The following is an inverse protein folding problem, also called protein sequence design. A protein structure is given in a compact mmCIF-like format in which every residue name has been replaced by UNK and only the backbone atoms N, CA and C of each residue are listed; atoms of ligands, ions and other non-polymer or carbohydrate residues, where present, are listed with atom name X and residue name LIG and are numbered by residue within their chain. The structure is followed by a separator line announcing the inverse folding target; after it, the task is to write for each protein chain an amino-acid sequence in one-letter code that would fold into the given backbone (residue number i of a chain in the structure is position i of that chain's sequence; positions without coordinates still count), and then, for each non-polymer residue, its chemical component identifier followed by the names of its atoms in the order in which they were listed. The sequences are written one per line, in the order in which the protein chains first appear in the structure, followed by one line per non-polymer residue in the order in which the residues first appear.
data_IF_804333445067
#
_entry.id   IF_804333445067
#
_cell.length_a   1.000
_cell.length_b   1.000
_cell.length_c   1.000
_cell.angle_alpha   90.00
_cell.angle_beta   90.00
_cell.angle_gamma   90.00
#
_symmetry.space_group_name_H-M   'P 1'
#
loop_
_entity.id
_entity.type
_entity.pdbx_description
1 polymer ?
#
# COMPACT_ATOMS: atom_id res chain seq x y z
N UNK A 1 16.30 40.44 -18.17
CA UNK A 1 15.44 38.98 -18.52
C UNK A 1 14.07 39.15 -17.81
N UNK A 2 12.74 38.82 -18.26
CA UNK A 2 11.97 38.47 -17.58
C UNK A 2 11.63 37.78 -16.24
N UNK A 3 10.72 37.97 -15.10
CA UNK A 3 9.93 37.45 -14.34
C UNK A 3 8.49 36.83 -14.24
N UNK A 4 8.56 35.73 -13.38
CA UNK A 4 6.79 35.25 -13.33
C UNK A 4 6.02 35.89 -12.83
N UNK A 5 6.22 37.12 -11.87
CA UNK A 5 5.13 38.41 -11.72
C UNK A 5 5.05 39.05 -13.46
N UNK A 6 6.15 39.37 -13.92
CA UNK A 6 5.86 40.31 -14.92
C UNK A 6 4.78 39.44 -16.19
N UNK A 7 5.08 38.28 -16.25
CA UNK A 7 4.19 36.90 -16.58
C UNK A 7 2.59 37.36 -16.36
N UNK A 8 2.71 36.70 -15.01
CA UNK A 8 1.18 37.11 -14.86
C UNK A 8 0.65 38.72 -14.75
N UNK A 9 1.38 39.14 -14.64
CA UNK A 9 0.81 40.74 -14.97
C UNK A 9 0.19 40.90 -16.12
N UNK A 10 1.22 40.64 -16.98
CA UNK A 10 0.67 40.45 -18.71
C UNK A 10 -0.47 39.84 -19.05
N UNK A 11 -0.70 38.63 -18.50
CA UNK A 11 -1.67 37.42 -18.42
C UNK A 11 -2.81 37.74 -18.61
N UNK A 12 -3.13 38.75 -16.89
CA UNK A 12 -3.78 39.38 -16.80
C UNK A 12 -4.82 40.58 -17.18
N UNK A 13 -3.69 41.22 -17.76
CA UNK A 13 -4.17 42.69 -18.28
C UNK A 13 -4.18 42.39 -20.00
N UNK A 14 -4.08 41.36 -20.63
CA UNK A 14 -4.46 40.43 -22.03
C UNK A 14 -5.89 39.98 -21.99
N UNK A 15 -5.94 39.66 -20.63
CA UNK A 15 -7.34 38.71 -20.77
C UNK A 15 -8.12 40.03 -20.43
N UNK A 16 -8.15 40.43 -19.31
CA UNK A 16 -9.13 41.79 -18.90
C UNK A 16 -8.85 42.96 -20.08
N UNK A 17 -8.38 43.08 -20.99
CA UNK A 17 -8.06 43.94 -21.83
C UNK A 17 -8.25 45.61 -20.97
N UNK A 18 -7.73 45.47 -19.82
CA UNK A 18 -8.05 46.83 -19.16
C UNK A 18 -7.13 46.50 -18.11
N UNK A 19 -6.32 47.86 -18.00
CA UNK A 19 -5.17 47.74 -16.58
C UNK A 19 -6.11 48.21 -15.09
N UNK A 20 -6.79 48.61 -15.09
CA UNK A 20 -7.84 48.54 -14.14
C UNK A 20 -8.44 47.14 -13.49
N UNK A 21 -8.99 46.58 -14.47
CA UNK A 21 -9.76 45.58 -14.36
C UNK A 21 -8.76 44.38 -13.99
N UNK A 22 -7.28 44.70 -14.54
CA UNK A 22 -6.47 43.72 -14.00
C UNK A 22 -5.77 44.36 -13.19
N UNK A 23 -5.40 45.15 -12.46
CA UNK A 23 -5.00 45.46 -10.92
C UNK A 23 -5.96 45.06 -9.82
N UNK A 24 -7.22 45.35 -10.06
CA UNK A 24 -8.24 44.52 -9.18
C UNK A 24 -8.17 43.69 -9.21
N UNK A 25 -7.92 42.44 -10.00
CA UNK A 25 -8.06 40.97 -10.28
C UNK A 25 -6.56 40.85 -9.15
N UNK A 26 -5.58 41.41 -9.41
CA UNK A 26 -4.32 40.92 -9.36
C UNK A 26 -4.15 41.51 -7.56
N UNK A 27 -5.76 42.24 -7.18
CA UNK A 27 -5.08 42.44 -5.65
C UNK A 27 -4.27 44.08 -5.71
N UNK A 28 -3.32 44.77 -6.76
CA UNK A 28 -2.67 45.67 -6.37
C UNK A 28 -3.25 46.89 -7.45
N UNK A 29 -2.53 48.32 -6.90
CA UNK A 29 -2.67 49.52 -8.14
C UNK A 29 -2.43 49.17 -9.27
N UNK A 30 -3.09 49.83 -10.09
CA UNK A 30 -2.48 50.13 -11.76
C UNK A 30 -1.35 50.34 -12.31
N UNK A 31 -0.92 51.76 -11.05
CA UNK A 31 0.77 52.33 -11.71
C UNK A 31 1.40 51.32 -11.81
N UNK A 32 2.63 50.52 -10.48
CA UNK A 32 3.05 49.09 -10.74
C UNK A 32 2.73 48.18 -11.58
N UNK A 33 1.70 48.07 -12.15
CA UNK A 33 1.17 47.09 -13.31
C UNK A 33 1.73 47.28 -14.20
N UNK A 34 1.32 48.52 -14.68
CA UNK A 34 1.98 49.02 -16.18
C UNK A 34 3.33 49.55 -16.20
N UNK A 35 4.13 49.87 -14.92
CA UNK A 35 5.46 50.22 -15.01
C UNK A 35 6.02 48.66 -15.30
N UNK A 36 5.60 47.40 -14.53
CA UNK A 36 5.74 46.05 -14.81
C UNK A 36 5.76 45.38 -16.52
N UNK A 37 4.66 46.21 -17.00
CA UNK A 37 4.06 45.34 -18.71
C UNK A 37 5.47 46.43 -19.51
N UNK A 38 5.34 47.56 -18.80
CA UNK A 38 6.64 48.21 -19.86
C UNK A 38 7.62 47.74 -19.48
N UNK A 39 8.52 47.35 -18.50
CA UNK A 39 9.29 46.85 -18.31
C UNK A 39 9.80 45.46 -19.10
N UNK A 40 8.43 44.67 -18.82
CA UNK A 40 8.39 43.35 -19.56
C UNK A 40 8.79 43.52 -21.43
N UNK A 41 7.99 44.95 -22.01
CA UNK A 41 8.12 45.19 -23.30
C UNK A 41 9.44 45.64 -23.70
N UNK A 42 9.98 46.72 -22.95
CA UNK A 42 11.46 47.10 -23.31
C UNK A 42 12.43 45.55 -23.09
N UNK A 43 12.16 44.83 -22.45
CA UNK A 43 13.31 43.81 -22.20
C UNK A 43 13.18 42.82 -23.45
N UNK A 44 11.77 42.71 -23.79
CA UNK A 44 11.89 41.67 -25.33
C UNK A 44 12.11 43.08 -26.32
N UNK A 45 12.11 44.35 -26.41
CA UNK A 45 12.54 44.95 -27.24
C UNK A 45 11.16 44.81 -28.09
N UNK A 46 9.93 44.62 -28.27
CA UNK A 46 8.95 44.37 -28.70
C UNK A 46 7.29 45.41 -27.62
N UNK A 47 6.54 45.76 -28.60
CA UNK A 47 5.33 46.35 -28.03
C UNK A 47 4.28 44.49 -28.14
N UNK A 48 3.93 44.50 -26.80
CA UNK A 48 2.77 43.33 -26.67
C UNK A 48 1.12 43.70 -26.82
N UNK A 49 1.53 44.96 -26.26
CA UNK A 49 -0.07 45.99 -26.24
C UNK A 49 -0.05 47.46 -26.92
N UNK A 50 -1.49 47.14 -27.44
CA UNK A 50 -1.37 48.73 -28.15
C UNK A 50 -2.30 49.68 -27.30
N UNK A 51 -1.67 50.27 -26.68
CA UNK A 51 -2.20 51.76 -25.81
C UNK A 51 -3.18 52.71 -26.51
N UNK A 52 -4.55 53.00 -26.47
CA UNK A 52 -5.23 54.18 -26.91
C UNK A 52 -5.78 54.82 -25.86
N UNK A 53 -5.86 55.79 -25.69
CA UNK A 53 -6.60 56.80 -24.75
C UNK A 53 -7.98 56.09 -24.47
N UNK A 54 -8.47 55.39 -25.01
CA UNK A 54 -9.97 54.46 -24.80
C UNK A 54 -9.64 53.43 -24.94
N UNK A 55 -8.89 52.54 -25.25
CA UNK A 55 -8.82 50.72 -25.27
C UNK A 55 -7.86 50.15 -25.47
N UNK A 56 -7.67 49.34 -24.26
CA UNK A 56 -6.08 48.38 -24.45
C UNK A 56 -6.43 47.02 -25.02
N UNK A 57 -5.56 46.79 -26.59
CA UNK A 57 -5.66 45.57 -27.07
C UNK A 57 -4.47 45.14 -27.11
N UNK A 58 -3.71 43.32 -27.80
CA UNK A 58 -2.64 42.91 -27.82
C UNK A 58 -2.47 42.94 -29.05
N UNK A 59 -1.25 42.91 -29.40
CA UNK A 59 -0.61 42.72 -30.52
C UNK A 59 -0.58 42.01 -31.43
N UNK A 60 -0.18 41.53 -33.11
CA UNK A 60 0.67 39.72 -32.84
C UNK A 60 1.21 39.28 -32.15
N UNK A 61 2.79 40.01 -32.07
CA UNK A 61 3.67 39.78 -30.69
C UNK A 61 3.14 39.37 -29.59
N UNK A 62 1.95 40.51 -28.92
CA UNK A 62 1.25 40.16 -27.65
C UNK A 62 0.27 38.63 -27.51
N UNK A 63 -0.48 38.32 -28.65
CA UNK A 63 -1.04 36.93 -28.76
C UNK A 63 0.46 36.26 -29.00
N UNK A 64 0.81 36.21 -29.72
CA UNK A 64 1.72 34.51 -29.42
C UNK A 64 2.65 35.13 -27.94
N UNK A 65 2.92 36.11 -27.31
CA UNK A 65 3.63 35.60 -25.91
C UNK A 65 2.86 35.79 -25.02
N UNK A 66 1.30 36.01 -25.15
CA UNK A 66 0.37 35.59 -24.08
C UNK A 66 0.17 33.82 -24.33
N UNK A 67 0.09 32.99 -25.06
CA UNK A 67 0.41 31.68 -25.11
C UNK A 67 1.44 31.64 -24.44
N UNK A 68 2.52 31.55 -24.81
CA UNK A 68 3.50 31.14 -24.54
C UNK A 68 3.75 31.22 -22.81
N UNK A 69 3.60 32.49 -22.31
CA UNK A 69 3.33 33.48 -21.03
C UNK A 69 2.57 32.39 -20.41
N UNK A 70 1.27 32.29 -20.98
CA UNK A 70 0.23 30.87 -20.19
C UNK A 70 0.93 29.66 -19.90
N UNK A 71 2.12 28.79 -20.67
CA UNK A 71 2.46 27.92 -20.95
C UNK A 71 3.58 27.65 -19.94
N UNK A 72 4.23 28.80 -19.44
CA UNK A 72 5.26 29.05 -18.99
C UNK A 72 4.67 29.11 -17.08
N UNK A 73 3.78 29.58 -16.99
CA UNK A 73 2.87 29.93 -15.89
C UNK A 73 2.94 28.56 -15.60
N UNK A 74 1.81 27.69 -16.17
CA UNK A 74 1.42 26.43 -15.75
C UNK A 74 2.37 25.30 -16.05
N UNK A 75 3.84 25.29 -16.61
CA UNK A 75 4.67 24.38 -16.23
C UNK A 75 5.20 24.77 -15.00
N UNK A 76 5.34 25.84 -14.67
CA UNK A 76 6.53 26.06 -13.19
C UNK A 76 5.12 25.91 -12.11
N UNK A 77 3.55 25.86 -12.08
CA UNK A 77 3.08 25.13 -11.19
C UNK A 77 2.64 23.70 -11.64
N UNK A 78 3.05 22.93 -12.71
CA UNK A 78 3.25 21.47 -12.46
C UNK A 78 4.59 21.04 -11.80
N UNK A 79 5.16 22.02 -12.30
CA UNK A 79 6.70 21.48 -11.57
C UNK A 79 6.72 21.55 -9.65
N UNK A 80 5.82 22.87 -9.09
CA UNK A 80 5.53 23.10 -7.75
C UNK A 80 5.12 21.87 -7.41
N UNK A 81 3.65 21.59 -7.88
CA UNK A 81 2.56 20.17 -7.66
C UNK A 81 3.48 18.86 -7.28
N UNK A 82 4.36 18.81 -8.78
CA UNK A 82 4.83 17.08 -8.89
C UNK A 82 5.73 17.89 -7.62
N UNK A 83 6.55 18.05 -7.46
CA UNK A 83 7.50 18.23 -5.75
C UNK A 83 7.02 18.35 -4.97
N UNK A 84 5.41 19.10 -4.66
CA UNK A 84 4.76 18.48 -3.48
C UNK A 84 4.16 17.00 -3.10
N UNK A 85 3.91 16.80 -4.28
CA UNK A 85 3.80 15.29 -4.25
C UNK A 85 4.75 14.06 -3.87
N UNK A 86 6.12 14.08 -4.76
CA UNK A 86 7.11 13.39 -3.80
C UNK A 86 7.14 13.64 -2.38
N UNK A 87 7.17 14.80 -1.97
CA UNK A 87 7.62 15.21 -0.72
C UNK A 87 6.16 14.78 0.15
N UNK A 88 4.97 14.53 -0.03
CA UNK A 88 4.11 13.97 0.79
C UNK A 88 3.81 12.56 0.81
N UNK A 89 5.03 11.81 -0.23
CA UNK A 89 4.55 10.01 -0.47
C UNK A 89 3.86 9.71 -1.59
N UNK A 90 3.01 11.15 -2.40
CA UNK A 90 1.96 10.55 -3.16
C UNK A 90 2.26 10.19 -4.47
N UNK A 91 3.90 9.86 -4.91
CA UNK A 91 4.45 9.64 -6.22
C UNK A 91 6.25 9.11 -6.14
N UNK A 92 6.32 8.09 -6.28
CA UNK A 92 7.61 7.40 -5.89
C UNK A 92 7.07 5.53 -6.26
N UNK A 93 7.74 4.73 -5.98
CA UNK A 93 8.13 3.12 -6.12
C UNK A 93 8.06 2.79 -4.64
N UNK A 94 6.90 1.59 -4.23
CA UNK A 94 7.33 0.88 -3.04
C UNK A 94 6.80 -0.61 -3.67
N UNK A 95 7.94 -1.24 -2.87
CA UNK A 95 8.21 -2.50 -2.89
C UNK A 95 7.69 -3.23 -1.68
N UNK A 96 7.10 -4.02 -1.88
CA UNK A 96 5.87 -5.11 -0.95
C UNK A 96 6.10 -5.85 -1.00
N UNK A 97 5.92 -6.95 -0.30
CA UNK A 97 5.98 -8.10 -0.19
C UNK A 97 4.98 -8.68 0.76
N UNK A 98 4.60 -9.96 0.73
CA UNK A 98 3.74 -10.47 0.97
C UNK A 98 4.26 -12.30 1.46
N UNK A 99 2.87 -13.10 2.19
CA UNK A 99 3.05 -14.72 2.20
C UNK A 99 1.96 -15.30 1.39
N UNK A 100 2.22 -16.31 0.68
CA UNK A 100 1.22 -16.75 -0.27
C UNK A 100 -0.57 -16.75 1.03
N UNK A 101 -0.74 -17.16 2.08
CA UNK A 101 -1.53 -17.18 2.47
C UNK A 101 -2.11 -15.82 2.84
N UNK A 102 -1.68 -14.53 2.91
CA UNK A 102 -1.99 -13.37 2.95
C UNK A 102 -2.75 -12.70 2.33
N UNK A 103 -2.82 -12.89 0.65
CA UNK A 103 -2.95 -13.13 -0.20
C UNK A 103 -4.85 -13.15 -0.51
N UNK A 104 -4.93 -14.30 0.80
CA UNK A 104 -6.56 -14.68 0.72
C UNK A 104 -6.62 -13.80 1.92
N UNK A 105 -6.43 -13.23 2.57
CA UNK A 105 -6.17 -12.31 4.02
C UNK A 105 -7.01 -10.58 3.28
N UNK A 106 -8.49 -10.49 4.00
CA UNK A 106 -8.58 -9.03 3.42
C UNK A 106 -7.95 -7.99 3.92
N UNK A 107 -7.19 -7.72 4.65
CA UNK A 107 -6.10 -6.86 4.47
C UNK A 107 -5.37 -6.51 3.78
N UNK A 108 -4.25 -7.36 2.68
CA UNK A 108 -3.73 -7.16 1.79
C UNK A 108 -4.49 -6.07 0.58
N UNK A 109 -5.97 -7.19 -0.32
CA UNK A 109 -6.68 -6.61 -1.11
C UNK A 109 -7.11 -5.35 -0.96
N UNK A 110 -7.66 -4.59 0.67
CA UNK A 110 -8.39 -3.79 1.11
C UNK A 110 -7.42 -2.48 1.21
N UNK A 111 -5.84 -2.78 1.63
CA UNK A 111 -4.72 -1.67 1.90
C UNK A 111 -4.47 -0.88 0.49
N UNK A 112 -4.14 -2.06 -0.59
CA UNK A 112 -3.87 -2.42 -1.94
C UNK A 112 -4.58 -1.08 -2.71
N UNK A 113 -6.41 -1.08 -2.22
CA UNK A 113 -7.19 -0.65 -3.13
C UNK A 113 -7.34 0.49 -2.27
N UNK A 114 -6.92 1.01 -1.32
CA UNK A 114 -7.29 2.29 -0.42
C UNK A 114 -6.13 3.18 -0.53
N UNK A 115 -4.71 2.77 -0.79
CA UNK A 115 -3.16 3.23 -1.23
C UNK A 115 -3.69 3.77 -2.25
N UNK A 116 -3.75 3.12 -3.33
CA UNK A 116 -4.10 3.17 -4.95
C UNK A 116 -4.88 4.38 -4.67
N UNK A 117 -6.31 4.60 -4.28
CA UNK A 117 -6.96 6.07 -4.41
C UNK A 117 -6.49 7.20 -4.03
N UNK A 118 -5.36 6.43 -2.68
CA UNK A 118 -4.49 8.01 -1.74
C UNK A 118 -3.41 8.28 -2.31
N UNK A 119 -3.14 7.39 -2.92
CA UNK A 119 -1.75 7.90 -3.55
C UNK A 119 -1.56 7.16 -5.09
N UNK A 120 -2.22 7.67 -6.13
CA UNK A 120 -2.57 7.06 -7.54
C UNK A 120 -0.98 7.18 -8.29
N UNK A 121 -0.16 7.86 -7.94
CA UNK A 121 1.40 8.35 -8.44
C UNK A 121 2.60 7.64 -7.86
N UNK A 122 1.96 6.42 -6.77
CA UNK A 122 2.92 5.63 -6.97
C UNK A 122 2.67 4.38 -7.01
N UNK A 123 4.22 3.68 -7.76
CA UNK A 123 4.03 2.57 -8.58
C UNK A 123 4.58 1.42 -7.34
N UNK A 124 3.28 0.50 -7.03
CA UNK A 124 3.65 -0.92 -6.12
C UNK A 124 4.45 -2.13 -6.74
N UNK A 125 5.37 -2.33 -6.06
CA UNK A 125 5.77 -3.60 -6.63
C UNK A 125 5.14 -4.90 -5.96
N UNK A 126 4.70 -5.49 -6.30
CA UNK A 126 4.35 -6.82 -5.21
C UNK A 126 5.76 -8.14 -5.71
N UNK A 127 5.72 -8.66 -4.31
CA UNK A 127 6.51 -9.75 -4.73
C UNK A 127 6.04 -10.83 -3.72
N UNK A 128 5.84 -12.44 -3.71
CA UNK A 128 5.33 -13.14 -3.14
C UNK A 128 6.81 -13.78 -2.11
N UNK A 129 6.59 -13.77 -0.98
CA UNK A 129 7.89 -14.38 -0.31
C UNK A 129 7.47 -15.00 0.97
N UNK A 130 8.16 -15.50 1.39
CA UNK A 130 8.18 -16.28 2.74
C UNK A 130 8.44 -15.33 3.79
N UNK A 131 8.71 -15.53 5.32
CA UNK A 131 8.91 -14.77 6.33
C UNK A 131 9.94 -14.46 6.24
N UNK A 132 10.96 -15.53 6.38
CA UNK A 132 12.44 -15.18 7.05
C UNK A 132 13.18 -14.41 4.95
N UNK A 133 12.77 -14.66 4.08
CA UNK A 133 12.87 -13.94 2.94
C UNK A 133 12.72 -12.67 3.17
N UNK A 134 11.46 -12.30 3.52
CA UNK A 134 10.98 -11.06 3.56
C UNK A 134 11.78 -10.17 4.95
N UNK A 135 12.15 -10.44 6.04
CA UNK A 135 12.78 -9.50 6.88
C UNK A 135 14.56 -9.80 6.84
N UNK A 136 15.03 -10.79 5.35
CA UNK A 136 16.32 -10.35 5.01
C UNK A 136 16.16 -9.57 3.97
N UNK A 137 14.93 -9.35 2.54
CA UNK A 137 15.15 -8.02 2.06
C UNK A 137 14.81 -6.64 2.43
N UNK A 138 14.09 -6.62 3.70
CA UNK A 138 14.03 -5.33 4.41
C UNK A 138 15.07 -5.20 5.36
N UNK A 139 15.49 -5.46 5.65
CA UNK A 139 17.42 -5.70 6.14
C UNK A 139 17.95 -4.79 5.13
N UNK A 140 18.26 -5.86 3.90
CA UNK A 140 19.12 -5.34 2.53
C UNK A 140 18.63 -4.68 1.56
N UNK A 141 17.08 -3.58 2.12
CA UNK A 141 16.73 -2.57 1.33
C UNK A 141 16.51 -2.95 -0.16
N UNK A 142 15.97 -4.45 0.25
CA UNK A 142 15.34 -4.83 -1.41
C UNK A 142 13.95 -4.42 -1.46
N UNK A 143 13.21 -4.69 -0.08
CA UNK A 143 11.72 -4.36 0.14
C UNK A 143 11.62 -3.42 0.88
N UNK A 144 10.52 -2.48 0.91
CA UNK A 144 9.87 -1.69 2.00
C UNK A 144 9.34 -1.95 2.88
N UNK A 145 8.40 -2.93 2.38
CA UNK A 145 7.35 -3.52 3.48
C UNK A 145 7.04 -4.35 3.60
N UNK A 146 6.77 -5.47 4.35
CA UNK A 146 5.95 -7.00 3.96
C UNK A 146 4.78 -7.19 5.07
N UNK A 147 4.07 -7.88 4.13
CA UNK A 147 2.46 -8.37 5.02
C UNK A 147 3.47 -10.39 5.35
N UNK A 148 3.61 -9.93 7.01
CA UNK A 148 3.85 -11.07 7.95
C UNK A 148 3.31 -11.96 8.23
N UNK A 149 3.08 -13.24 8.45
CA UNK A 149 2.86 -13.80 9.50
C UNK A 149 3.46 -14.38 10.82
N UNK A 150 3.84 -13.21 11.70
CA UNK A 150 4.86 -13.70 12.83
C UNK A 150 4.34 -12.96 13.87
N UNK A 151 5.03 -13.97 14.87
CA UNK A 151 5.27 -12.72 16.53
C UNK A 151 6.98 -12.52 16.92
N UNK A 152 6.10 -10.78 17.07
CA UNK A 152 7.54 -10.26 17.74
C UNK A 152 8.91 -11.21 18.49
N UNK A 153 8.44 -12.22 19.08
CA UNK A 153 9.48 -12.98 19.66
C UNK A 153 10.27 -13.77 18.72
N UNK A 154 9.81 -13.90 17.36
CA UNK A 154 10.36 -14.52 16.44
C UNK A 154 11.59 -13.38 15.26
N UNK A 155 11.17 -12.51 15.61
CA UNK A 155 12.28 -10.96 14.88
C UNK A 155 13.34 -11.64 15.63
N UNK A 156 14.88 -11.88 14.49
CA UNK A 156 16.29 -12.35 15.03
C UNK A 156 17.09 -10.46 15.81
N UNK A 157 16.00 -9.48 14.56
CA UNK A 157 16.92 -7.71 14.85
C UNK A 157 15.59 -6.87 15.19
N UNK A 158 14.71 -7.28 16.02
CA UNK A 158 13.99 -6.63 16.68
C UNK A 158 14.08 -5.18 16.37
N UNK A 159 15.43 -4.75 16.99
CA UNK A 159 15.49 -3.13 16.81
C UNK A 159 15.52 -2.67 15.70
N UNK A 160 15.98 -3.42 14.37
CA UNK A 160 15.88 -2.46 12.92
C UNK A 160 14.47 -2.99 12.47
N UNK A 161 13.72 -3.63 13.17
CA UNK A 161 12.31 -3.83 12.21
C UNK A 161 11.27 -3.23 13.12
N UNK A 162 9.93 -2.55 12.54
CA UNK A 162 9.25 -2.41 13.08
C UNK A 162 8.16 -3.06 12.78
N UNK A 163 7.23 -4.05 13.64
CA UNK A 163 5.84 -4.50 13.44
C UNK A 163 4.39 -3.74 13.81
N UNK A 164 3.64 -3.63 13.17
CA UNK A 164 2.38 -3.44 13.19
C UNK A 164 1.48 -4.32 13.12
N UNK A 165 0.69 -4.62 14.13
CA UNK A 165 -0.23 -5.66 14.10
C UNK A 165 -1.04 -5.21 13.27
N UNK A 166 -1.76 -6.00 12.88
CA UNK A 166 -3.25 -5.55 11.35
C UNK A 166 -4.08 -6.87 11.62
N UNK A 167 -4.15 -8.29 12.75
CA UNK A 167 -5.08 -8.98 13.03
C UNK A 167 -4.85 -10.23 13.95
N UNK A 168 -5.58 -10.56 14.27
CA UNK A 168 -5.50 -12.29 15.09
C UNK A 168 -6.14 -12.89 14.35
N UNK A 169 -5.44 -13.72 13.57
CA UNK A 169 -6.61 -14.54 12.95
C UNK A 169 -6.46 -16.09 13.41
N UNK A 170 -7.96 -16.55 13.63
CA UNK A 170 -8.37 -17.90 13.99
C UNK A 170 -7.34 -19.08 12.90
N UNK A 171 -7.24 -20.25 13.60
CA UNK A 171 -6.76 -21.27 12.87
C UNK A 171 -8.15 -22.10 12.61
N UNK A 172 -7.63 -23.29 11.85
CA UNK A 172 -8.83 -24.11 11.16
C UNK A 172 -8.45 -25.42 10.82
N UNK A 173 -9.03 -26.83 10.93
CA UNK A 173 -8.46 -27.86 10.16
C UNK A 173 -9.00 -28.36 9.25
N UNK A 174 -8.73 -28.34 8.14
CA UNK A 174 -8.78 -28.52 6.71
C UNK A 174 -8.64 -30.43 6.84
N UNK A 175 -10.02 -30.98 6.52
CA UNK A 175 -10.48 -32.38 6.85
C UNK A 175 -10.65 -33.02 5.66
N UNK A 176 -10.34 -34.41 5.67
CA UNK A 176 -11.33 -34.80 3.87
C UNK A 176 -13.04 -34.37 4.45
N UNK A 177 -13.83 -34.16 3.35
CA UNK A 177 -14.91 -34.15 3.36
C UNK A 177 -16.01 -35.43 3.98
N UNK A 178 -15.12 -36.95 3.87
CA UNK A 178 -15.72 -37.95 3.86
C UNK A 178 -15.55 -37.82 5.86
N UNK A 179 -14.35 -37.21 6.37
CA UNK A 179 -14.26 -37.48 7.92
C UNK A 179 -15.32 -37.12 8.53
N UNK A 180 -15.16 -38.33 9.88
CA UNK A 180 -16.43 -38.10 11.15
C UNK A 180 -16.29 -36.37 11.40
N UNK A 181 -15.34 -36.36 11.76
CA UNK A 181 -15.31 -34.29 12.50
C UNK A 181 -15.81 -33.55 11.80
N UNK A 182 -15.68 -33.68 10.21
CA UNK A 182 -15.73 -32.75 9.27
C UNK A 182 -17.09 -31.53 9.45
N UNK A 183 -18.42 -32.46 10.01
CA UNK A 183 -19.33 -31.37 9.88
C UNK A 183 -19.37 -30.86 11.23
N UNK A 184 -18.46 -30.73 11.84
CA UNK A 184 -18.59 -30.60 13.61
C UNK A 184 -18.19 -28.53 13.20
N UNK A 185 -19.22 -28.09 14.18
CA UNK A 185 -18.90 -26.20 13.97
C UNK A 185 -17.61 -25.96 14.56
N UNK A 186 -16.94 -26.86 15.77
CA UNK A 186 -15.80 -26.11 16.04
C UNK A 186 -15.06 -27.98 16.65
N UNK A 187 -13.53 -28.16 16.51
CA UNK A 187 -12.94 -28.97 17.65
C UNK A 187 -11.89 -28.33 18.10
N UNK A 188 -11.26 -29.58 19.23
CA UNK A 188 -10.18 -29.10 19.86
C UNK A 188 -8.92 -30.10 19.11
N UNK A 189 -7.69 -29.57 19.19
CA UNK A 189 -6.67 -30.33 19.10
C UNK A 189 -6.82 -31.71 19.83
N UNK A 190 -6.96 -31.80 20.78
CA UNK A 190 -7.31 -33.41 21.18
C UNK A 190 -8.05 -34.22 20.78
N UNK A 191 -9.08 -34.09 19.87
CA UNK A 191 -9.88 -34.57 19.16
C UNK A 191 -9.12 -35.38 17.63
N UNK A 192 -8.26 -34.62 17.18
CA UNK A 192 -7.62 -35.20 16.08
C UNK A 192 -6.13 -35.87 16.34
N UNK A 193 -5.50 -36.15 17.49
CA UNK A 193 -4.31 -36.30 18.24
C UNK A 193 -4.08 -38.09 17.33
N UNK A 194 -5.02 -38.85 17.48
CA UNK A 194 -5.19 -40.11 16.28
C UNK A 194 -4.50 -39.89 15.12
N UNK A 195 -4.69 -38.69 14.13
CA UNK A 195 -4.93 -38.69 12.69
C UNK A 195 -3.52 -38.22 12.49
N UNK A 196 -3.63 -38.42 10.85
CA UNK A 196 -1.79 -38.73 10.12
C UNK A 196 -2.37 -36.69 9.89
N UNK A 197 -1.07 -35.24 9.62
CA UNK A 197 -0.86 -35.00 9.41
C UNK A 197 -0.33 -34.58 8.14
N UNK A 198 -1.09 -33.35 6.85
CA UNK A 198 0.07 -33.40 5.72
C UNK A 198 0.44 -31.48 6.23
N UNK A 199 1.40 -31.11 6.17
CA UNK A 199 2.23 -29.83 6.46
C UNK A 199 2.83 -29.25 5.32
N UNK A 200 3.01 -27.79 5.71
CA UNK A 200 3.53 -26.91 4.35
C UNK A 200 5.46 -27.91 4.88
N UNK A 201 6.40 -27.68 4.66
CA UNK A 201 8.04 -27.39 5.16
C UNK A 201 8.01 -26.64 5.99
N UNK A 202 8.92 -26.69 6.98
CA UNK A 202 9.00 -25.89 7.92
C UNK A 202 9.71 -24.44 7.84
N UNK A 203 10.14 -24.55 5.86
CA UNK A 203 11.20 -23.40 5.65
C UNK A 203 9.83 -22.22 4.90
N UNK A 204 9.16 -22.83 4.79
CA UNK A 204 7.86 -22.21 4.21
C UNK A 204 7.19 -21.94 5.02
N UNK A 205 6.75 -22.49 5.79
CA UNK A 205 5.42 -21.84 7.49
C UNK A 205 5.71 -22.21 8.60
N UNK A 206 7.31 -21.90 9.32
CA UNK A 206 7.86 -21.98 10.41
C UNK A 206 6.69 -21.63 11.39
N UNK A 207 6.00 -20.54 11.51
CA UNK A 207 5.04 -20.05 12.41
C UNK A 207 3.99 -20.78 12.52
N UNK A 208 3.43 -21.51 11.31
CA UNK A 208 1.97 -22.30 11.16
C UNK A 208 2.75 -23.98 12.36
N UNK A 209 3.64 -24.21 11.43
CA UNK A 209 4.50 -25.31 12.14
C UNK A 209 4.73 -25.56 13.55
N UNK A 210 5.27 -24.14 14.13
CA UNK A 210 5.68 -24.10 15.48
C UNK A 210 4.20 -23.95 16.17
N UNK A 211 3.03 -23.39 15.63
CA UNK A 211 1.88 -23.25 15.74
C UNK A 211 1.23 -24.70 16.34
N UNK A 212 1.69 -25.66 15.11
CA UNK A 212 0.57 -26.39 14.94
C UNK A 212 1.16 -27.40 16.21
N UNK A 213 3.28 -27.92 16.44
CA UNK A 213 3.51 -28.20 17.48
C UNK A 213 2.88 -28.09 18.73
N UNK A 214 3.06 -26.15 19.16
CA UNK A 214 2.09 -25.96 20.26
C UNK A 214 0.91 -26.37 20.89
N UNK A 215 0.38 -26.32 20.15
CA UNK A 215 -1.49 -26.86 20.16
C UNK A 215 -1.03 -28.35 20.34
N UNK A 216 -0.56 -29.05 19.66
CA UNK A 216 -0.56 -30.71 19.85
C UNK A 216 0.12 -30.96 21.59
N UNK A 217 1.32 -30.40 21.62
CA UNK A 217 2.03 -30.71 22.65
C UNK A 217 1.28 -30.02 23.98
N UNK A 218 0.02 -29.23 24.03
CA UNK A 218 -0.56 -28.88 24.65
C UNK A 218 -1.91 -29.81 24.92
N UNK A 219 -2.25 -30.37 23.84
CA UNK A 219 -3.11 -31.57 24.02
C UNK A 219 -2.60 -32.69 24.29
N UNK A 220 -1.38 -33.20 24.26
CA UNK A 220 -1.11 -34.16 25.09
C UNK A 220 -0.21 -34.72 23.98
N UNK A 221 -0.02 -34.73 22.71
CA UNK A 221 0.17 -35.19 21.37
C UNK A 221 1.21 -34.74 21.08
N UNK A 222 2.19 -35.73 19.85
CA UNK A 222 2.87 -34.79 19.03
C UNK A 222 2.40 -35.25 17.45
N UNK A 223 2.49 -34.09 16.77
CA UNK A 223 1.86 -34.30 15.34
C UNK A 223 2.62 -35.23 14.29
N UNK A 224 1.65 -36.37 13.84
CA UNK A 224 2.66 -37.43 13.58
C UNK A 224 2.32 -36.71 11.42
N UNK A 225 3.34 -36.07 11.64
CA UNK A 225 3.52 -35.43 9.83
C UNK A 225 3.18 -36.45 9.19
N UNK A 226 2.60 -36.64 7.69
CA UNK A 226 3.13 -38.46 6.87
C UNK A 226 3.18 -38.02 5.29
N UNK A 227 2.95 -36.48 5.12
CA UNK A 227 2.92 -35.77 4.03
C UNK A 227 3.35 -34.54 3.54
N UNK A 228 4.40 -33.58 3.24
CA UNK A 228 4.42 -32.51 3.17
C UNK A 228 4.04 -31.81 1.21
N UNK A 229 3.66 -30.31 1.52
CA UNK A 229 3.26 -29.68 0.36
C UNK A 229 3.91 -28.45 0.40
N UNK A 230 4.38 -27.84 -1.18
CA UNK A 230 5.27 -26.50 -0.90
C UNK A 230 3.82 -25.76 -0.98
N UNK A 231 2.63 -25.95 -1.77
CA UNK A 231 2.08 -24.82 -1.88
C UNK A 231 0.83 -25.43 -1.38
N UNK A 232 0.09 -24.28 -0.80
CA UNK A 232 -1.62 -24.55 -0.58
C UNK A 232 -2.16 -25.45 -0.80
N UNK A 233 -2.17 -25.16 -2.41
CA UNK A 233 -3.36 -25.86 -3.42
C UNK A 233 -3.07 -27.24 -3.38
N UNK A 234 -1.07 -27.66 -3.54
CA UNK A 234 -1.56 -28.94 -2.93
C UNK A 234 -1.46 -29.15 -1.51
N UNK A 235 -1.17 -28.80 -0.37
CA UNK A 235 -1.93 -29.30 1.01
C UNK A 235 -3.04 -29.32 0.73
N UNK A 236 -4.20 -28.84 0.60
CA UNK A 236 -5.28 -28.94 0.32
C UNK A 236 -5.44 -30.22 -0.80
N UNK A 237 -4.91 -30.49 -1.63
CA UNK A 237 -5.43 -31.64 -2.51
C UNK A 237 -5.06 -33.03 -2.15
N UNK A 238 -3.63 -32.98 -0.88
CA UNK A 238 -3.77 -34.22 0.03
C UNK A 238 -4.66 -34.37 1.15
N UNK A 239 -5.08 -33.36 1.60
CA UNK A 239 -6.67 -33.30 2.35
C UNK A 239 -7.60 -34.33 1.71
N UNK A 240 -7.87 -33.65 0.38
CA UNK A 240 -9.23 -33.79 -0.12
C UNK A 240 -8.75 -35.33 -0.47
N UNK A 241 -7.18 -36.38 -1.01
CA UNK A 241 -7.16 -37.46 -1.31
C UNK A 241 -7.35 -38.42 0.16
N UNK A 242 -8.24 -37.93 1.08
CA UNK A 242 -7.73 -38.88 2.72
C UNK A 242 -6.18 -38.88 2.93
N UNK A 243 -5.19 -38.34 2.58
CA UNK A 243 -4.12 -38.64 3.46
C UNK A 243 -4.01 -38.51 4.91
N UNK A 244 -4.85 -37.30 5.38
CA UNK A 244 -4.35 -36.53 6.52
C UNK A 244 -5.36 -35.58 6.99
N UNK A 245 -5.15 -34.77 7.68
CA UNK A 245 -5.76 -33.18 8.09
C UNK A 245 -4.44 -32.20 8.12
N UNK A 246 -4.71 -31.01 7.89
CA UNK A 246 -4.25 -30.13 8.04
C UNK A 246 -4.58 -28.55 8.67
N UNK A 247 -3.50 -28.28 9.60
CA UNK A 247 -3.97 -26.85 9.73
C UNK A 247 -3.59 -25.90 8.92
N UNK A 248 -4.63 -24.81 9.22
CA UNK A 248 -4.69 -24.07 8.10
C UNK A 248 -4.70 -22.44 8.30
N UNK A 249 -4.74 -21.36 8.42
CA UNK A 249 -5.28 -19.88 8.77
C UNK A 249 -6.67 -20.31 8.12
N UNK A 250 -7.48 -19.32 9.05
CA UNK A 250 -9.21 -19.37 8.68
C UNK A 250 -9.80 -18.65 7.00
N UNK A 251 -8.81 -17.49 6.91
CA UNK A 251 -8.69 -17.02 5.32
C UNK A 251 -8.68 -18.21 4.30
N UNK A 252 -7.72 -19.85 4.44
CA UNK A 252 -7.95 -20.11 3.72
C UNK A 252 -8.96 -21.26 3.22
N UNK A 253 -10.05 -20.92 3.89
CA UNK A 253 -11.49 -21.74 3.55
C UNK A 253 -11.92 -20.44 2.76
N UNK A 254 -11.29 -19.43 2.17
CA UNK A 254 -11.99 -18.87 0.32
C UNK A 254 -11.50 -19.94 -0.48
N UNK A 255 -10.47 -20.66 -0.33
CA UNK A 255 -10.31 -21.43 -1.03
C UNK A 255 -10.86 -22.85 -1.44
N UNK A 256 -12.47 -22.79 -2.20
CA UNK A 256 -13.09 -24.13 -2.26
C UNK A 256 -12.52 -25.00 -2.90
N UNK A 257 -12.15 -25.88 -1.93
CA UNK A 257 -11.26 -27.06 -3.03
C UNK A 257 -12.86 -28.38 -2.81
N UNK A 258 -13.32 -28.88 -3.86
CA UNK A 258 -14.14 -29.99 -3.59
C UNK A 258 -13.35 -31.41 -2.71
N UNK A 259 -14.13 -31.81 -1.62
CA UNK A 259 -13.67 -33.06 -0.52
C UNK A 259 -12.81 -32.80 0.52
N UNK A 260 -12.92 -31.21 0.81
CA UNK A 260 -12.28 -30.29 2.18
C UNK A 260 -13.08 -29.48 2.64
N UNK A 261 -13.31 -29.91 3.60
CA UNK A 261 -14.20 -28.92 4.98
C UNK A 261 -13.49 -28.76 5.69
N UNK A 262 -13.82 -27.23 5.93
CA UNK A 262 -12.83 -26.72 7.24
C UNK A 262 -13.62 -26.34 8.49
N UNK A 263 -13.20 -26.37 9.26
CA UNK A 263 -13.49 -26.81 10.66
C UNK A 263 -12.82 -25.74 11.74
N UNK A 264 -13.24 -24.65 12.56
CA UNK A 264 -13.04 -23.81 13.33
C UNK A 264 -11.79 -24.74 14.81
N UNK A 265 -10.60 -24.06 15.09
CA UNK A 265 -10.41 -24.83 16.48
C UNK A 265 -10.69 -23.80 17.54
N UNK A 266 -11.09 -24.65 18.33
CA UNK A 266 -11.33 -23.71 19.48
C UNK A 266 -10.69 -23.61 20.78
N UNK A 267 -9.18 -24.12 20.69
CA UNK A 267 -7.60 -24.45 21.26
C UNK A 267 -7.43 -22.42 21.75
N UNK A 268 -7.06 -22.47 23.03
CA UNK A 268 -6.63 -21.54 23.33
C UNK A 268 -5.53 -21.07 22.58
N UNK A 269 -5.19 -19.43 22.40
CA UNK A 269 -4.35 -19.64 21.62
C UNK A 269 -4.03 -20.41 20.03
N UNK A 270 -5.41 -20.99 19.36
CA UNK A 270 -5.54 -21.50 18.11
C UNK A 270 -5.39 -20.01 17.14
N UNK A 271 -4.47 -19.25 16.75
CA UNK A 271 -4.56 -18.02 16.03
C UNK A 271 -3.63 -18.02 15.67
N UNK A 272 -3.24 -17.38 14.37
CA UNK A 272 -1.84 -16.43 13.97
C UNK A 272 -2.09 -14.80 13.97
N UNK A 273 -0.98 -14.38 14.43
CA UNK A 273 -0.69 -12.84 14.01
C UNK A 273 -0.44 -12.35 12.54
N UNK A 274 -0.95 -11.40 12.36
CA UNK A 274 -1.00 -11.09 10.53
C UNK A 274 -0.40 -9.08 11.26
N UNK A 275 0.82 -9.53 10.48
CA UNK A 275 1.54 -7.80 10.63
C UNK A 275 1.71 -7.10 9.12
N UNK A 276 2.45 -6.03 9.66
CA UNK A 276 3.16 -5.67 8.72
C UNK A 276 4.40 -4.92 9.28
N UNK A 277 5.33 -5.22 8.08
CA UNK A 277 6.90 -4.98 8.93
C UNK A 277 7.52 -4.14 7.78
N UNK A 278 8.46 -3.45 8.52
CA UNK A 278 9.10 -2.17 7.96
C UNK A 278 10.14 -2.28 8.27
N UNK A 279 11.39 -1.83 7.68
CA UNK A 279 12.58 -1.18 8.38
C UNK A 279 12.43 -0.04 9.81
N UNK A 280 12.88 0.16 11.18
CA UNK A 280 12.38 0.94 12.18
C UNK A 280 12.67 2.41 11.75
N UNK A 281 13.83 2.53 10.73
CA UNK A 281 15.11 3.94 10.71
C UNK A 281 14.54 4.25 9.31
N UNK A 282 13.27 3.70 8.21
CA UNK A 282 12.83 4.78 7.15
C UNK A 282 12.23 5.80 7.33
N UNK A 283 12.53 6.96 6.29
CA UNK A 283 12.28 8.03 6.35
C UNK A 283 11.44 8.26 5.24
N UNK A 284 10.99 6.82 4.50
CA UNK A 284 10.38 7.29 3.13
C UNK A 284 9.04 7.94 3.63
N UNK A 285 8.68 8.99 2.56
CA UNK A 285 7.26 9.14 2.91
C UNK A 285 6.56 9.14 2.15
N UNK A 286 6.98 7.73 0.89
CA UNK A 286 6.27 6.75 0.12
C UNK A 286 5.69 5.65 1.48
N UNK A 287 6.72 5.32 2.30
CA UNK A 287 6.44 4.27 3.20
C UNK A 287 5.69 4.60 3.74
N UNK A 288 5.74 5.65 4.75
CA UNK A 288 5.11 6.10 5.86
C UNK A 288 3.20 6.68 5.04
N UNK A 289 3.30 6.92 4.25
CA UNK A 289 1.58 7.70 3.52
C UNK A 289 1.46 5.84 3.29
N UNK A 290 1.90 4.64 3.23
CA UNK A 290 1.24 3.51 2.97
C UNK A 290 0.93 2.77 4.31
N UNK A 291 1.65 3.29 5.53
CA UNK A 291 1.53 2.54 6.84
C UNK A 291 0.43 3.38 7.51
N UNK A 292 0.12 4.47 6.85
CA UNK A 292 -0.99 5.65 7.40
C UNK A 292 -2.55 4.59 7.11
N UNK A 293 -2.55 4.30 5.73
CA UNK A 293 -3.14 3.21 4.77
C UNK A 293 -3.30 2.00 5.85
N UNK A 294 -2.46 1.72 6.36
CA UNK A 294 -2.12 0.36 7.00
C UNK A 294 -3.10 0.40 8.03
N UNK A 295 -2.70 1.35 9.10
CA UNK A 295 -3.33 1.74 10.18
C UNK A 295 -4.83 1.96 10.29
N UNK A 296 -5.32 2.77 9.02
CA UNK A 296 -6.83 2.58 9.11
C UNK A 296 -7.75 1.57 9.06
N UNK A 297 -7.16 0.13 8.10
CA UNK A 297 -7.52 -0.55 8.13
C UNK A 297 -7.45 -1.47 9.67
N UNK A 298 -5.98 -1.63 10.12
CA UNK A 298 -6.31 -1.90 11.72
C UNK A 298 -7.29 -1.67 12.73
N UNK A 299 -7.58 -0.41 12.31
CA UNK A 299 -8.53 0.50 13.18
C UNK A 299 -10.25 -0.35 13.10
N UNK A 300 -10.63 -0.64 11.93
CA UNK A 300 -11.74 -0.80 11.23
C UNK A 300 -11.69 -2.05 11.92
N UNK A 301 -10.89 -3.07 11.64
CA UNK A 301 -10.92 -4.43 12.20
C UNK A 301 -11.15 -4.81 13.65
N UNK A 302 -10.76 -3.73 14.24
CA UNK A 302 -10.72 -3.58 15.75
C UNK A 302 -12.42 -3.73 16.28
N UNK A 303 -13.46 -3.04 15.37
CA UNK A 303 -14.52 -2.83 15.59
C UNK A 303 -15.54 -4.03 15.66
N UNK A 304 -15.49 -5.06 14.69
CA UNK A 304 -15.98 -6.41 14.34
C UNK A 304 -15.71 -7.40 15.11
#
# INVERSE_FOLDING_TARGET
MFDFRQLRYFVAVAEELSFTRAAIRLHISQPPLSQQIQALERDLGIALLERNKRKVALTEPGKVFLDQARQILAQAELARSRTAAVAAGHSGQLRLAYTLSVSFHPALPRTLLRHRQMAPGVDVQLREMNNAPQFAALLANEIDVGFVRTEPRHLQDARKLRLRMLDREPLMLALPASHPLSARDALHMGEVAGEAFVTQPREVAATLHDKLTALASAAGFQPRTVQQAQQISGLLALVAAGLGVALVPATIRAVHLAGVNYVPLADPGAQLLLAVASRADDASPVLAQFLATVDEFAHDSGNL
#
